data_IF_342069625609
#
_entry.id   IF_342069625609
#
_cell.length_a   1.000
_cell.length_b   1.000
_cell.length_c   1.000
_cell.angle_alpha   90.00
_cell.angle_beta   90.00
_cell.angle_gamma   90.00
#
_symmetry.space_group_name_H-M   'P 1'
#
loop_
_entity.id
_entity.type
_entity.pdbx_description
1 polymer ?
#
# COMPACT_ATOMS: atom_id res chain seq x y z
N UNK A 1 -23.54 0.81 4.93
CA UNK A 1 -23.13 -0.67 5.95
C UNK A 1 -21.31 -0.54 5.77
N UNK A 2 -20.35 -1.04 4.63
CA UNK A 2 -18.93 -0.86 4.22
C UNK A 2 -18.21 0.37 4.84
N UNK A 3 -18.76 1.55 4.38
CA UNK A 3 -18.25 2.71 4.95
C UNK A 3 -18.25 3.19 6.22
N UNK A 4 -18.86 2.65 7.29
CA UNK A 4 -19.08 2.74 8.41
C UNK A 4 -17.79 2.29 8.75
N UNK A 5 -17.48 0.79 8.27
CA UNK A 5 -16.39 -0.18 8.85
C UNK A 5 -14.94 0.46 8.53
N UNK A 6 -14.85 1.12 7.53
CA UNK A 6 -13.86 1.84 6.86
C UNK A 6 -13.49 2.99 7.61
N UNK A 7 -14.29 3.86 8.73
CA UNK A 7 -14.45 4.92 8.96
C UNK A 7 -14.61 4.50 10.34
N UNK A 8 -14.75 3.66 10.76
CA UNK A 8 -14.10 2.98 12.26
C UNK A 8 -12.68 2.34 12.13
N UNK A 9 -12.23 2.00 11.02
CA UNK A 9 -10.78 1.63 10.97
C UNK A 9 -9.85 2.79 10.78
N UNK A 10 -10.64 4.05 10.40
CA UNK A 10 -9.88 5.52 10.55
C UNK A 10 -9.50 6.18 11.73
N UNK A 11 -10.81 5.89 12.34
CA UNK A 11 -10.65 6.55 13.99
C UNK A 11 -9.93 5.50 14.56
N UNK A 12 -9.66 4.59 14.32
CA UNK A 12 -8.82 3.58 15.51
C UNK A 12 -7.32 4.48 15.10
N UNK A 13 -6.83 4.35 13.59
CA UNK A 13 -5.94 4.87 13.50
C UNK A 13 -5.78 6.81 13.84
N UNK A 14 -7.03 7.59 14.41
CA UNK A 14 -6.59 9.11 14.47
C UNK A 14 -5.63 9.73 15.23
N UNK A 15 -4.78 8.86 15.80
CA UNK A 15 -4.05 9.52 16.95
C UNK A 15 -2.36 9.60 15.78
N UNK A 16 -2.75 8.10 15.28
CA UNK A 16 -1.32 8.11 13.76
C UNK A 16 -1.80 8.78 12.57
N UNK A 17 -3.21 9.16 12.31
CA UNK A 17 -3.44 10.37 10.98
C UNK A 17 -2.74 11.51 11.00
N UNK A 18 -2.14 12.30 11.91
CA UNK A 18 -1.51 13.26 12.04
C UNK A 18 -0.08 13.08 11.95
N UNK A 19 0.47 11.91 12.20
CA UNK A 19 1.74 11.63 11.84
C UNK A 19 1.75 11.47 10.44
N UNK A 20 0.59 10.17 9.99
CA UNK A 20 0.78 10.13 8.54
C UNK A 20 0.87 11.18 7.93
N UNK A 21 0.20 12.33 7.88
CA UNK A 21 0.48 13.26 6.62
C UNK A 21 1.26 13.74 6.90
N UNK A 22 2.08 14.63 7.84
CA UNK A 22 3.34 14.67 8.37
C UNK A 22 4.40 13.77 7.21
N UNK A 23 4.42 12.35 7.72
CA UNK A 23 4.97 11.29 6.83
C UNK A 23 4.67 11.84 5.10
N UNK A 24 3.21 11.70 4.78
CA UNK A 24 2.89 11.59 3.46
C UNK A 24 4.10 13.02 2.68
N UNK A 25 4.03 14.07 3.36
CA UNK A 25 4.63 15.38 2.84
C UNK A 25 6.62 15.21 2.70
N UNK A 26 6.91 14.92 4.09
CA UNK A 26 7.74 15.40 4.59
C UNK A 26 9.15 13.89 4.14
N UNK A 27 8.29 12.57 3.83
CA UNK A 27 9.08 11.30 3.30
C UNK A 27 9.37 11.46 2.06
N UNK A 28 8.76 11.93 0.92
CA UNK A 28 9.07 12.50 -0.51
C UNK A 28 10.43 13.43 -0.19
N UNK A 29 10.59 14.26 0.44
CA UNK A 29 10.67 15.52 0.38
C UNK A 29 12.42 15.33 0.35
N UNK A 30 12.64 14.64 2.03
CA UNK A 30 13.54 13.73 2.61
C UNK A 30 14.02 13.05 1.86
N UNK A 31 13.56 11.66 0.97
CA UNK A 31 14.38 11.07 -0.13
C UNK A 31 14.56 11.69 -1.03
N UNK A 32 13.88 12.93 -2.03
CA UNK A 32 14.40 13.78 -2.80
C UNK A 32 15.48 14.30 -2.31
N UNK A 33 15.72 15.20 -0.79
CA UNK A 33 16.97 15.57 -1.03
C UNK A 33 18.08 15.47 -0.71
N UNK A 34 17.93 13.99 0.19
CA UNK A 34 19.24 12.76 0.14
C UNK A 34 19.95 12.22 -0.74
N UNK A 35 18.52 11.68 -1.79
CA UNK A 35 18.84 11.26 -3.14
C UNK A 35 18.77 12.04 -4.20
N UNK A 36 19.72 12.85 -4.94
CA UNK A 36 19.46 13.99 -5.82
C UNK A 36 19.44 13.04 -7.14
N UNK A 37 18.70 11.60 -6.91
CA UNK A 37 18.59 11.38 -8.41
C UNK A 37 18.06 11.79 -9.24
N UNK A 38 18.49 12.66 -10.59
CA UNK A 38 17.63 13.43 -11.10
C UNK A 38 16.51 12.81 -11.89
N UNK A 39 15.36 13.15 -11.74
CA UNK A 39 14.08 13.28 -12.48
C UNK A 39 13.47 11.87 -11.85
N UNK A 40 13.44 11.51 -10.64
CA UNK A 40 12.46 9.93 -10.43
C UNK A 40 12.01 10.46 -9.40
N UNK A 41 10.50 11.46 -9.31
CA UNK A 41 9.70 11.47 -8.23
C UNK A 41 8.59 10.51 -8.55
N UNK A 42 8.80 9.53 -8.99
CA UNK A 42 8.14 8.26 -8.91
C UNK A 42 8.37 7.44 -8.28
N UNK A 43 9.70 7.17 -7.78
CA UNK A 43 10.48 6.29 -6.84
C UNK A 43 10.07 7.07 -5.50
N UNK A 44 10.47 8.03 -5.50
CA UNK A 44 10.31 8.97 -4.03
C UNK A 44 9.00 8.45 -3.31
N UNK A 45 7.91 8.76 -4.08
CA UNK A 45 6.57 8.27 -4.09
C UNK A 45 6.31 6.58 -3.82
N UNK A 46 7.02 5.75 -4.38
CA UNK A 46 6.21 4.65 -4.52
C UNK A 46 6.94 4.10 -3.29
N UNK A 47 8.53 4.76 -2.80
CA UNK A 47 8.91 4.30 -1.57
C UNK A 47 7.88 4.60 -0.49
N UNK A 48 7.84 6.03 -0.39
CA UNK A 48 6.75 6.63 0.42
C UNK A 48 5.52 5.74 1.08
N UNK A 49 4.92 5.67 -0.46
CA UNK A 49 3.47 5.03 -0.12
C UNK A 49 3.46 4.12 0.32
N UNK A 50 4.69 2.73 0.07
CA UNK A 50 4.65 1.38 0.49
C UNK A 50 5.16 1.17 2.08
N UNK A 51 5.69 2.77 2.12
CA UNK A 51 6.14 2.58 4.19
C UNK A 51 4.34 2.89 4.57
N UNK A 52 3.95 3.87 3.72
CA UNK A 52 3.21 4.65 5.14
C UNK A 52 1.99 3.44 4.55
N UNK A 53 1.28 3.09 3.93
CA UNK A 53 -0.08 1.77 4.17
C UNK A 53 0.86 0.53 4.72
N UNK A 54 1.88 0.50 4.65
CA UNK A 54 2.65 -0.74 5.59
C UNK A 54 2.33 -0.34 6.90
N UNK A 55 2.87 0.79 7.12
CA UNK A 55 2.87 0.93 8.76
C UNK A 55 1.08 1.25 9.49
N UNK A 56 0.30 1.82 8.80
CA UNK A 56 -0.91 1.90 9.10
C UNK A 56 -1.82 0.77 8.60
N UNK A 57 -1.55 0.22 7.84
CA UNK A 57 -2.02 -1.30 8.25
C UNK A 57 -1.98 -2.02 9.00
N UNK A 58 -0.79 -2.39 9.77
CA UNK A 58 -0.25 -2.62 10.52
C UNK A 58 -0.90 -2.56 12.05
N UNK A 59 -0.95 -0.75 12.39
CA UNK A 59 -1.59 -0.30 13.18
C UNK A 59 -2.95 -0.52 13.35
N UNK A 60 -3.48 -0.19 12.19
CA UNK A 60 -4.94 -1.12 12.18
C UNK A 60 -5.52 -2.15 13.04
N UNK A 61 -4.22 -3.21 12.86
CA UNK A 61 -4.02 -4.91 13.00
C UNK A 61 -4.09 -5.01 14.32
N UNK A 62 -2.61 -4.08 15.09
CA UNK A 62 -2.50 -4.06 16.23
C UNK A 62 -3.94 -3.95 17.16
N UNK A 63 -4.40 -2.88 16.64
CA UNK A 63 -5.48 -2.14 17.48
C UNK A 63 -6.61 -3.32 17.60
N UNK A 64 -7.15 -3.60 16.15
CA UNK A 64 -8.14 -4.50 16.60
C UNK A 64 -7.65 -6.11 17.46
N UNK A 65 -6.38 -6.93 17.31
CA UNK A 65 -6.11 -7.54 17.77
C UNK A 65 -5.81 -7.08 19.53
N UNK A 66 -5.45 -6.24 19.85
CA UNK A 66 -5.80 -5.72 21.52
C UNK A 66 -7.23 -5.67 21.94
N UNK A 67 -8.07 -5.42 21.28
CA UNK A 67 -9.21 -5.24 21.17
C UNK A 67 -10.33 -6.56 21.42
N UNK A 68 -10.07 -7.51 20.78
CA UNK A 68 -10.38 -8.48 20.46
C UNK A 68 -11.46 -8.46 19.30
N UNK A 69 -11.10 -7.58 18.29
CA UNK A 69 -12.28 -6.94 17.07
C UNK A 69 -13.16 -7.58 16.78
N UNK A 70 -12.15 -8.80 16.41
CA UNK A 70 -12.73 -10.25 15.93
C UNK A 70 -13.85 -10.92 16.02
N UNK A 71 -13.87 -11.24 17.97
CA UNK A 71 -15.19 -11.48 18.44
C UNK A 71 -15.87 -10.58 18.47
N UNK A 72 -15.70 -9.34 18.76
CA UNK A 72 -16.78 -8.14 18.58
C UNK A 72 -17.53 -8.35 17.61
N UNK A 73 -16.79 -7.90 16.71
CA UNK A 73 -17.70 -7.52 14.91
C UNK A 73 -18.53 -9.03 15.00
N UNK A 74 -18.08 -10.44 15.48
CA UNK A 74 -18.90 -11.41 15.59
C UNK A 74 -20.68 -11.34 16.19
N UNK A 75 -20.71 -10.60 17.04
CA UNK A 75 -21.61 -9.60 18.03
C UNK A 75 -22.42 -8.71 17.31
N UNK A 76 -22.17 -8.16 16.32
CA UNK A 76 -22.27 -7.48 15.27
C UNK A 76 -23.51 -7.65 14.02
N UNK A 77 -24.19 -7.09 13.31
CA UNK A 77 -24.56 -7.72 12.08
C UNK A 77 -23.71 -7.45 11.12
N UNK A 78 -22.61 -7.52 11.05
CA UNK A 78 -21.85 -7.50 10.04
C UNK A 78 -21.37 -8.54 9.71
N UNK A 79 -21.05 -8.77 8.08
CA UNK A 79 -20.65 -10.27 7.42
C UNK A 79 -19.34 -10.45 8.05
N UNK A 80 -18.74 -11.50 8.11
CA UNK A 80 -17.33 -11.43 7.52
C UNK A 80 -16.82 -11.23 6.31
N UNK A 81 -17.18 -10.98 5.50
CA UNK A 81 -16.92 -10.52 3.50
C UNK A 81 -17.31 -9.12 3.99
N UNK A 82 -17.78 -8.34 4.65
CA UNK A 82 -17.67 -7.32 4.66
C UNK A 82 -16.59 -6.65 5.54
N UNK A 83 -16.12 -7.63 6.18
CA UNK A 83 -14.70 -6.84 7.10
C UNK A 83 -13.32 -7.16 6.15
N UNK A 84 -13.46 -8.36 5.22
CA UNK A 84 -12.33 -8.28 4.50
C UNK A 84 -12.36 -7.22 2.81
N UNK A 85 -13.86 -7.01 2.89
CA UNK A 85 -14.42 -5.99 1.47
C UNK A 85 -13.56 -4.23 2.05
N UNK A 86 -13.95 -4.04 3.60
CA UNK A 86 -13.39 -3.09 4.33
C UNK A 86 -12.03 -2.69 4.23
N UNK A 87 -10.88 -3.80 4.56
CA UNK A 87 -9.39 -4.01 4.72
C UNK A 87 -9.06 -3.64 3.59
N UNK A 88 -9.66 -3.91 2.51
CA UNK A 88 -9.00 -3.33 0.81
C UNK A 88 -9.44 -2.26 0.60
N UNK A 89 -10.76 -1.55 0.82
CA UNK A 89 -11.20 -0.69 0.71
C UNK A 89 -10.48 0.51 1.53
N UNK A 90 -9.84 0.12 2.76
CA UNK A 90 -9.17 1.27 3.40
C UNK A 90 -7.74 1.48 2.79
N UNK A 91 -7.56 0.28 2.73
CA UNK A 91 -5.45 0.46 1.58
C UNK A 91 -5.59 1.78 0.59
N UNK A 92 -7.12 1.11 -0.67
CA UNK A 92 -6.83 2.09 -1.71
C UNK A 92 -7.54 3.11 -1.24
N UNK A 93 -7.96 3.78 -0.08
CA UNK A 93 -8.63 4.77 0.44
C UNK A 93 -7.31 5.89 0.81
N UNK A 94 -5.99 5.04 1.72
CA UNK A 94 -4.96 5.49 1.59
C UNK A 94 -3.63 5.60 0.88
N UNK A 95 -3.99 4.49 -0.36
CA UNK A 95 -3.11 5.29 -1.44
C UNK A 95 -3.86 6.59 -2.33
N UNK A 96 -5.17 6.59 -2.20
CA UNK A 96 -5.59 7.67 -2.95
C UNK A 96 -5.26 9.31 -1.80
N UNK A 97 -5.59 9.24 -1.09
CA UNK A 97 -5.39 10.17 -0.21
C UNK A 97 -3.38 10.88 0.04
N UNK A 98 -2.50 9.23 -0.21
CA UNK A 98 -0.82 10.00 -0.08
C UNK A 98 -1.04 10.18 -1.49
N UNK A 99 -1.49 10.07 -2.85
CA UNK A 99 -1.73 10.42 -4.15
C UNK A 99 -1.82 12.01 -4.01
N UNK A 100 -3.28 11.77 -3.66
CA UNK A 100 -3.47 13.61 -3.48
C UNK A 100 -2.15 14.57 -2.89
N UNK A 101 -1.67 13.52 -1.50
CA UNK A 101 -1.03 14.91 -0.88
C UNK A 101 0.45 14.78 -1.59
N UNK A 102 0.97 13.96 -2.47
CA UNK A 102 2.22 14.25 -3.43
C UNK A 102 1.71 15.29 -4.06
N UNK A 103 0.66 14.90 -4.85
CA UNK A 103 0.49 16.02 -5.93
C UNK A 103 0.70 17.39 -5.37
N UNK A 104 -0.30 17.93 -4.24
CA UNK A 104 -0.56 18.92 -3.60
C UNK A 104 1.15 19.20 -2.91
N UNK A 105 1.87 18.27 -2.88
CA UNK A 105 3.29 18.84 -2.27
C UNK A 105 4.63 19.60 -3.54
N UNK A 106 4.09 18.20 -4.88
CA UNK A 106 4.76 18.64 -5.79
C UNK A 106 4.57 19.91 -6.22
N UNK A 107 3.06 20.27 -6.13
CA UNK A 107 3.01 21.66 -6.53
C UNK A 107 3.38 22.54 -6.11
N UNK A 108 3.52 22.54 -4.68
CA UNK A 108 3.96 23.54 -3.38
C UNK A 108 5.76 23.88 -4.04
N UNK A 109 6.49 22.55 -3.90
CA UNK A 109 7.42 22.28 -4.09
C UNK A 109 8.13 21.84 -5.36
N UNK A 110 8.20 22.61 -6.55
CA UNK A 110 8.49 21.94 -7.64
C UNK A 110 10.09 22.20 -8.13
N UNK A 111 10.57 22.50 -7.37
CA UNK A 111 11.89 22.60 -7.34
C UNK A 111 12.90 20.80 -6.84
N UNK A 112 11.99 20.43 -5.98
CA UNK A 112 12.73 19.02 -5.23
C UNK A 112 11.95 17.61 -5.46
N UNK A 113 10.33 18.10 -5.93
CA UNK A 113 9.53 16.91 -6.51
C UNK A 113 9.19 16.81 -8.51
N UNK A 114 9.59 15.88 -8.73
CA UNK A 114 9.10 16.09 -10.35
C UNK A 114 7.55 15.56 -10.37
N UNK A 115 6.72 15.89 -11.41
CA UNK A 115 5.64 15.49 -11.56
C UNK A 115 5.25 14.14 -12.12
N UNK A 116 4.21 13.17 -11.24
CA UNK A 116 4.08 11.81 -11.52
C UNK A 116 3.67 11.42 -12.87
N UNK A 117 4.62 10.72 -13.12
CA UNK A 117 3.63 10.10 -14.33
C UNK A 117 2.63 9.41 -14.21
N UNK A 118 1.75 8.64 -15.31
CA UNK A 118 0.37 8.17 -14.75
C UNK A 118 1.45 6.51 -14.82
N UNK A 119 2.11 6.50 -15.60
CA UNK A 119 2.60 5.05 -15.48
C UNK A 119 3.59 4.66 -13.91
N UNK A 120 4.63 5.21 -13.14
CA UNK A 120 4.35 5.92 -11.93
C UNK A 120 3.56 5.51 -10.91
N UNK A 121 2.27 5.94 -11.28
CA UNK A 121 1.17 5.29 -9.82
C UNK A 121 1.29 4.26 -10.65
N UNK A 122 0.72 3.93 -11.89
CA UNK A 122 0.15 2.41 -11.73
C UNK A 122 1.34 1.51 -10.97
N UNK A 123 2.52 1.80 -11.73
CA UNK A 123 3.30 0.88 -10.95
C UNK A 123 3.39 0.94 -9.19
N UNK A 124 3.39 1.87 -9.06
CA UNK A 124 3.70 1.74 -7.54
C UNK A 124 2.33 1.42 -6.84
N UNK A 125 0.99 1.38 -7.43
CA UNK A 125 -0.37 0.45 -7.20
C UNK A 125 -0.28 -0.91 -7.46
N UNK A 126 0.12 -0.78 -8.34
CA UNK A 126 0.42 -2.68 -8.24
C UNK A 126 1.60 -3.35 -7.55
N UNK A 127 2.88 -2.63 -7.10
CA UNK A 127 3.72 -3.32 -6.02
C UNK A 127 3.10 -2.73 -4.54
N UNK A 128 2.04 -2.18 -3.97
CA UNK A 128 1.19 -2.07 -3.08
C UNK A 128 0.25 -2.92 -3.34
N UNK A 129 -0.48 -3.26 -4.67
CA UNK A 129 -1.48 -4.55 -4.31
C UNK A 129 -0.85 -5.94 -4.57
N UNK A 130 0.53 -6.32 -4.56
CA UNK A 130 1.52 -6.88 -4.68
C UNK A 130 1.97 -7.54 -3.60
N UNK A 131 2.18 -6.70 -2.54
CA UNK A 131 2.82 -6.21 -1.24
C UNK A 131 1.47 -6.43 0.02
N UNK A 132 0.65 -5.99 -0.04
CA UNK A 132 -0.63 -6.12 0.55
C UNK A 132 -1.68 -7.36 0.13
N UNK A 133 -1.36 -7.71 -1.02
CA UNK A 133 -2.14 -8.52 -1.42
C UNK A 133 -1.38 -10.16 -1.27
N UNK A 134 -0.35 -10.23 -0.22
CA UNK A 134 0.38 -11.10 0.11
C UNK A 134 -0.04 -11.16 1.83
N UNK A 135 0.29 -9.89 1.73
CA UNK A 135 0.41 -10.22 3.47
C UNK A 135 -1.09 -10.04 4.06
N UNK A 136 -2.40 -9.60 3.25
CA UNK A 136 -3.60 -9.69 4.49
C UNK A 136 -4.29 -10.84 4.34
N UNK A 137 -3.71 -11.44 3.09
CA UNK A 137 -4.26 -13.35 3.41
C UNK A 137 -3.14 -14.32 4.42
N UNK A 138 -1.91 -13.93 4.84
CA UNK A 138 -1.62 -14.50 5.69
C UNK A 138 -1.73 -13.93 6.79
N UNK A 139 -2.49 -12.70 7.20
CA UNK A 139 -2.62 -12.20 8.64
C UNK A 139 -3.89 -12.77 8.72
N UNK A 140 -4.72 -13.05 8.19
CA UNK A 140 -6.17 -14.06 8.21
C UNK A 140 -6.07 -15.14 8.54
N UNK A 141 -4.70 -16.23 7.90
CA UNK A 141 -4.84 -17.23 8.27
C UNK A 141 -3.81 -17.37 9.32
N UNK A 142 -2.72 -16.73 9.75
CA UNK A 142 -2.25 -17.11 10.82
C UNK A 142 -2.36 -16.28 12.43
N UNK A 143 -3.34 -15.00 11.74
CA UNK A 143 -3.50 -13.83 13.36
C UNK A 143 -2.47 -13.26 13.24
N UNK A 144 -2.53 -11.82 13.52
CA UNK A 144 -1.67 -10.45 13.84
C UNK A 144 -0.47 -11.01 14.73
N UNK A 145 -0.81 -11.63 15.36
CA UNK A 145 0.76 -11.99 16.50
C UNK A 145 1.69 -13.11 15.91
N UNK A 146 1.46 -14.01 15.12
CA UNK A 146 2.39 -14.94 14.16
C UNK A 146 2.80 -13.96 13.45
N UNK A 147 2.30 -12.93 12.32
CA UNK A 147 2.47 -12.20 11.35
C UNK A 147 3.46 -10.69 11.43
N UNK A 148 3.06 -10.45 12.56
CA UNK A 148 3.60 -9.01 13.28
C UNK A 148 5.71 -9.41 13.04
N UNK A 149 5.87 -10.60 13.16
CA UNK A 149 7.60 -10.81 12.90
C UNK A 149 7.91 -10.44 11.28
N UNK A 150 6.75 -11.48 10.62
CA UNK A 150 7.34 -11.55 9.36
C UNK A 150 7.05 -10.56 8.48
N UNK A 151 5.97 -9.14 9.40
CA UNK A 151 5.51 -7.90 9.04
C UNK A 151 7.02 -7.24 8.87
N UNK A 152 7.60 -6.94 10.44
CA UNK A 152 8.32 -6.40 10.55
C UNK A 152 9.46 -6.24 10.02
N UNK A 153 10.14 -7.75 9.95
CA UNK A 153 11.48 -8.31 9.03
C UNK A 153 11.15 -7.58 7.75
N UNK A 154 9.67 -8.03 7.01
CA UNK A 154 10.14 -7.15 5.48
C UNK A 154 10.14 -5.89 5.50
N UNK A 155 9.50 -5.13 6.47
CA UNK A 155 9.86 -3.79 6.62
C UNK A 155 11.27 -3.37 6.44
N UNK A 156 12.16 -3.78 7.28
CA UNK A 156 13.55 -3.40 8.07
C UNK A 156 13.95 -3.75 6.91
N UNK A 157 14.16 -4.97 6.25
CA UNK A 157 14.39 -5.57 4.94
C UNK A 157 14.76 -4.29 3.82
N UNK A 158 13.27 -4.18 3.32
CA UNK A 158 13.14 -3.17 2.42
C UNK A 158 14.10 -2.39 2.06
N UNK A 159 14.38 -1.64 2.91
CA UNK A 159 15.31 -0.09 2.80
C UNK A 159 16.55 -0.46 2.40
N UNK A 160 16.82 -1.84 2.78
CA UNK A 160 18.50 -2.22 2.20
C UNK A 160 18.16 -3.04 1.35
N UNK A 161 17.36 -3.81 0.71
CA UNK A 161 17.23 -4.13 -0.48
C UNK A 161 17.16 -3.67 -1.62
N UNK A 162 16.41 -2.32 -1.46
CA UNK A 162 15.94 -1.29 -2.61
C UNK A 162 17.07 -0.64 -3.42
N UNK A 163 18.03 -0.17 -2.42
CA UNK A 163 19.44 0.06 -2.92
C UNK A 163 19.89 -0.56 -3.92
N UNK A 164 20.43 -1.88 -3.41
CA UNK A 164 21.26 -2.90 -3.90
C UNK A 164 20.68 -3.59 -5.28
N UNK A 165 18.95 -3.52 -4.94
CA UNK A 165 18.66 -3.77 -6.71
C UNK A 165 18.25 -2.77 -7.75
N UNK A 166 18.47 -1.50 -6.91
CA UNK A 166 18.33 -0.36 -8.17
C UNK A 166 19.82 -0.09 -8.90
N UNK A 167 21.08 -0.62 -7.98
CA UNK A 167 22.67 -0.54 -8.64
C UNK A 167 22.44 -1.87 -9.69
N UNK A 168 22.04 -2.95 -8.98
CA UNK A 168 21.68 -4.43 -10.17
C UNK A 168 21.10 -3.98 -11.26
N UNK A 169 19.82 -3.20 -11.24
CA UNK A 169 18.89 -2.74 -12.34
C UNK A 169 19.60 -1.54 -13.67
N UNK A 170 20.83 -0.91 -12.68
CA UNK A 170 21.46 0.27 -13.26
C UNK A 170 22.84 -0.15 -14.06
N UNK A 171 23.08 -1.21 -13.46
CA UNK A 171 24.36 -2.41 -13.97
C UNK A 171 24.00 -3.19 -15.24
N UNK A 172 22.56 -3.17 -15.42
CA UNK A 172 22.27 -4.70 -16.61
C UNK A 172 20.82 -3.64 -16.96
N UNK A 173 20.69 -2.60 -17.88
CA UNK A 173 19.34 -2.43 -18.56
C UNK A 173 18.46 -3.98 -19.32
N UNK A 174 17.94 -4.22 -18.91
CA UNK A 174 16.97 -4.94 -18.98
C UNK A 174 15.70 -4.42 -19.62
N UNK A 175 16.20 -4.31 -21.10
CA UNK A 175 14.95 -3.72 -21.92
C UNK A 175 13.77 -4.63 -22.05
N UNK A 176 13.21 -4.79 -20.79
CA UNK A 176 11.77 -5.28 -20.87
C UNK A 176 10.90 -4.69 -21.97
N UNK A 177 11.07 -4.90 -23.46
CA UNK A 177 10.04 -4.13 -24.37
C UNK A 177 9.11 -5.29 -24.77
N UNK A 178 8.02 -5.06 -23.68
CA UNK A 178 6.77 -5.96 -24.30
C UNK A 178 6.14 -4.76 -25.29
N UNK A 179 6.22 -5.09 -26.35
CA UNK A 179 5.91 -4.39 -27.40
C UNK A 179 4.13 -5.07 -27.61
N UNK A 180 3.70 -4.78 -27.05
CA UNK A 180 1.51 -5.02 -26.87
C UNK A 180 1.90 -3.78 -28.34
N UNK A 181 0.75 -4.18 -29.12
CA UNK A 181 0.52 -3.32 -30.38
C UNK A 181 -1.24 -2.45 -29.72
N UNK A 182 -0.76 -1.72 -28.74
CA UNK A 182 -1.78 -0.76 -27.94
C UNK A 182 -1.03 0.74 -28.37
N UNK A 183 -1.87 1.52 -28.30
CA UNK A 183 -1.46 2.93 -28.24
C UNK A 183 -0.62 2.97 -26.88
N UNK A 184 0.14 4.10 -26.78
CA UNK A 184 1.02 4.40 -25.63
C UNK A 184 0.06 4.96 -24.37
N UNK A 185 -0.93 5.49 -24.70
CA UNK A 185 -1.43 6.12 -23.69
C UNK A 185 -2.60 5.60 -22.90
N UNK A 186 -2.93 3.92 -23.50
CA UNK A 186 -3.31 2.46 -22.56
C UNK A 186 -2.13 1.68 -22.20
N UNK A 187 -0.98 1.70 -22.26
CA UNK A 187 0.06 1.04 -22.29
C UNK A 187 0.49 1.56 -20.79
N UNK A 188 0.19 2.72 -20.42
CA UNK A 188 0.13 3.14 -19.19
C UNK A 188 -0.61 2.78 -17.84
N UNK A 189 -1.64 2.90 -18.53
CA UNK A 189 -2.54 2.11 -17.45
C UNK A 189 -3.14 0.36 -17.13
N UNK A 190 -2.14 -0.04 -17.78
CA UNK A 190 -1.59 -1.64 -18.07
C UNK A 190 -1.35 -1.58 -16.36
N UNK A 191 -0.32 -1.59 -15.96
CA UNK A 191 0.18 -1.87 -14.51
C UNK A 191 -1.30 -1.45 -13.11
N UNK A 192 -1.91 -0.56 -13.63
CA UNK A 192 -3.15 -0.16 -12.67
C UNK A 192 -4.35 -1.32 -12.73
N UNK A 193 -4.90 -1.69 -13.87
CA UNK A 193 -5.42 -2.26 -14.71
C UNK A 193 -4.92 -3.47 -13.57
N UNK A 194 -3.91 -4.09 -13.93
CA UNK A 194 -3.39 -5.43 -13.14
C UNK A 194 -3.21 -5.55 -11.70
N UNK A 195 -2.67 -3.96 -10.95
CA UNK A 195 -3.17 -4.24 -9.77
C UNK A 195 -4.24 -4.01 -9.09
N UNK A 196 -5.37 -3.59 -9.96
CA UNK A 196 -6.69 -4.32 -9.26
C UNK A 196 -7.28 -5.70 -9.49
N UNK A 197 -6.66 -6.24 -10.80
CA UNK A 197 -7.07 -7.90 -10.70
C UNK A 197 -6.40 -8.52 -9.74
N UNK A 198 -5.08 -8.22 -9.47
CA UNK A 198 -4.35 -8.77 -8.30
C UNK A 198 -5.27 -8.69 -6.96
N UNK A 199 -5.64 -7.06 -6.46
CA UNK A 199 -6.26 -7.07 -5.78
C UNK A 199 -7.48 -7.92 -4.92
N UNK A 200 -8.07 -7.83 -6.38
CA UNK A 200 -9.40 -8.65 -6.58
C UNK A 200 -9.41 -10.23 -6.00
N UNK A 201 -8.26 -10.63 -6.86
CA UNK A 201 -7.86 -12.21 -6.60
C UNK A 201 -7.74 -12.56 -5.00
N UNK A 202 -6.77 -11.46 -4.76
CA UNK A 202 -6.32 -11.36 -3.16
C UNK A 202 -7.37 -11.26 -2.55
N UNK A 203 -8.08 -10.57 -2.54
CA UNK A 203 -9.40 -10.36 -1.63
C UNK A 203 -10.36 -11.38 -1.56
N UNK A 204 -10.61 -12.34 -2.62
CA UNK A 204 -11.39 -13.71 -3.28
C UNK A 204 -10.36 -14.61 -2.31
N UNK A 205 -9.54 -14.90 -2.13
CA UNK A 205 -8.23 -15.79 -1.58
C UNK A 205 -8.68 -15.71 0.33
N UNK A 206 -8.64 -14.24 0.46
CA UNK A 206 -8.53 -13.90 2.00
C UNK A 206 -10.04 -14.08 2.84
N UNK A 207 -11.18 -13.84 1.85
CA UNK A 207 -12.73 -14.20 1.71
C UNK A 207 -12.88 -15.49 2.27
N UNK A 208 -12.30 -16.53 1.26
CA UNK A 208 -12.01 -17.97 1.83
C UNK A 208 -11.17 -18.20 3.25
N UNK A 209 -10.14 -18.00 2.91
CA UNK A 209 -9.45 -18.34 4.38
C UNK A 209 -10.72 -17.62 5.51
N UNK A 210 -10.87 -17.11 5.62
CA UNK A 210 -11.40 -16.09 6.94
C UNK A 210 -12.72 -16.94 7.25
N UNK A 211 -13.69 -17.45 5.96
CA UNK A 211 -14.81 -18.00 5.96
C UNK A 211 -14.53 -19.18 6.51
N UNK A 212 -13.48 -20.17 6.49
CA UNK A 212 -12.64 -21.45 7.03
C UNK A 212 -12.60 -21.16 8.38
N UNK A 213 -12.08 -20.01 9.09
CA UNK A 213 -11.52 -20.03 10.36
C UNK A 213 -12.95 -19.72 11.36
N UNK A 214 -12.92 -21.00 12.43
CA UNK A 214 -13.53 -21.03 13.55
C UNK A 214 -13.16 -20.13 14.65
N UNK A 215 -13.74 -19.18 14.85
CA UNK A 215 -13.71 -17.78 15.82
C UNK A 215 -14.19 -17.94 17.25
#
# INVERSE_FOLDING_TARGET
>A
MLINLVKKDLILTKKYLLVMLLFAIGGPLFISYRMPLSGNGNISFLITVLFMEFILFNTVSVSEEKYKGASLLCATPYTRNALVKAKYLLVLTIFIVSLGLYTITSLVVPQLLSRLSVLGVGTALLLVSLYLGVLIPLQYKYGYEKTKFISMMIIFVTPFITPVIMKWYQSRPVSISISLPLPHEIQQWIPGIIALAIGIVSMMISIRIYASKNL
#
